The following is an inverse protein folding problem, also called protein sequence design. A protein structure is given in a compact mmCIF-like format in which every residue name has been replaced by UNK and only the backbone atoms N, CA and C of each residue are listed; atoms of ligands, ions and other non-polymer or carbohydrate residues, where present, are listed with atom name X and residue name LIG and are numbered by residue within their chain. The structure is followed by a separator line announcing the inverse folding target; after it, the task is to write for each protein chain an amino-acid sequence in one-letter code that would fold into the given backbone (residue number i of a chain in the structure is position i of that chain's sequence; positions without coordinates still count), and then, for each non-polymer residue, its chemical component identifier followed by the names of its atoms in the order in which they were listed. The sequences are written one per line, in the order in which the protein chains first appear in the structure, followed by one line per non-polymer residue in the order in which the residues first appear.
data_IF_535645928942
#
_entry.id   IF_535645928942
#
_cell.length_a   1.000
_cell.length_b   1.000
_cell.length_c   1.000
_cell.angle_alpha   90.00
_cell.angle_beta   90.00
_cell.angle_gamma   90.00
#
_symmetry.space_group_name_H-M   'P 1'
#
loop_
_entity.id
_entity.type
_entity.pdbx_description
1 polymer ?
#
# COMPACT_ATOMS: atom_id res chain seq x y z
N UNK A 1 22.27 -13.90 -3.88
CA UNK A 1 21.83 -13.11 -4.97
C UNK A 1 22.10 -11.35 -4.01
N UNK A 2 23.58 -11.39 -4.27
CA UNK A 2 24.03 -9.78 -3.69
C UNK A 2 23.74 -8.65 -4.66
N UNK A 3 22.67 -7.63 -3.83
CA UNK A 3 22.71 -6.51 -4.66
C UNK A 3 23.61 -5.87 -4.73
N UNK A 4 24.73 -5.68 -5.86
CA UNK A 4 25.41 -4.01 -5.78
C UNK A 4 24.90 -3.24 -5.50
N UNK A 5 25.37 -2.06 -4.53
CA UNK A 5 25.17 -0.60 -4.34
C UNK A 5 24.75 -0.64 -2.88
N UNK A 6 24.42 -1.58 -2.16
CA UNK A 6 23.92 -1.52 -0.68
C UNK A 6 25.64 -0.45 0.21
N UNK A 7 26.95 -0.54 -0.22
CA UNK A 7 28.11 -0.31 0.28
C UNK A 7 28.05 1.30 0.17
N UNK A 8 27.41 1.86 -0.62
CA UNK A 8 27.99 3.65 -1.19
C UNK A 8 26.53 3.74 -0.39
N UNK A 9 26.76 4.85 0.46
CA UNK A 9 25.53 6.52 0.56
C UNK A 9 25.33 6.38 -0.77
N UNK A 10 24.20 6.49 -1.05
CA UNK A 10 23.69 6.97 -2.25
C UNK A 10 23.33 8.55 -2.28
N UNK A 11 24.32 9.31 -2.57
CA UNK A 11 24.54 10.81 -2.59
C UNK A 11 23.26 11.12 -3.71
N UNK A 12 22.34 11.80 -2.62
CA UNK A 12 21.23 12.47 -2.90
C UNK A 12 21.71 13.76 -4.27
N UNK A 13 20.80 13.44 -5.35
CA UNK A 13 21.50 14.55 -6.21
C UNK A 13 21.70 15.88 -6.02
N UNK A 14 22.22 16.22 -6.24
CA UNK A 14 22.69 17.78 -6.30
C UNK A 14 21.97 18.70 -6.86
N UNK A 15 20.79 18.07 -7.20
CA UNK A 15 19.07 19.14 -7.31
C UNK A 15 19.02 19.56 -6.38
N UNK A 16 17.90 20.84 -6.85
CA UNK A 16 17.21 21.51 -5.50
C UNK A 16 15.59 20.14 -5.37
N UNK A 17 15.70 20.07 -4.10
CA UNK A 17 14.67 18.97 -4.20
C UNK A 17 14.09 19.29 -2.17
N UNK A 18 12.76 19.71 -2.17
CA UNK A 18 11.68 19.61 -0.68
C UNK A 18 11.88 18.51 -0.15
N UNK A 19 12.67 18.01 1.10
CA UNK A 19 12.51 16.85 2.20
C UNK A 19 11.36 16.75 2.59
N UNK A 20 10.24 16.34 2.02
CA UNK A 20 9.03 16.12 3.14
C UNK A 20 9.26 15.11 4.40
N UNK A 21 8.93 15.63 5.57
CA UNK A 21 8.96 14.51 6.57
C UNK A 21 7.55 13.55 6.60
N UNK A 22 7.78 12.60 6.63
CA UNK A 22 6.89 11.32 7.44
C UNK A 22 5.56 11.92 7.82
N UNK A 23 4.31 12.00 7.86
CA UNK A 23 3.22 12.29 8.72
C UNK A 23 2.62 11.39 8.98
N UNK A 24 3.10 9.90 8.78
CA UNK A 24 2.71 8.30 9.45
C UNK A 24 3.97 7.92 9.98
N UNK A 25 4.10 7.65 11.32
CA UNK A 25 4.58 6.60 12.28
C UNK A 25 5.12 5.35 11.97
N UNK A 26 5.89 4.57 11.79
CA UNK A 26 6.10 2.99 12.08
C UNK A 26 5.27 2.27 12.77
N UNK A 27 4.42 3.19 13.65
CA UNK A 27 3.46 1.77 14.54
C UNK A 27 1.51 1.97 13.79
N UNK A 28 1.55 3.43 13.20
CA UNK A 28 0.36 3.77 12.40
C UNK A 28 0.67 2.65 11.11
N UNK A 29 1.85 2.80 10.19
CA UNK A 29 1.80 2.43 9.19
C UNK A 29 1.92 0.67 8.87
N UNK A 30 2.54 0.05 10.61
CA UNK A 30 2.38 -1.59 10.62
C UNK A 30 0.58 -1.78 11.14
N UNK A 31 0.13 -0.89 11.63
CA UNK A 31 -1.27 -1.07 11.87
C UNK A 31 -2.57 -0.88 10.50
N UNK A 32 -2.18 -0.05 9.76
CA UNK A 32 -2.70 -0.11 8.13
C UNK A 32 -2.24 -1.46 7.32
N UNK A 33 -0.89 -1.59 7.03
CA UNK A 33 -0.73 -2.86 6.59
C UNK A 33 -1.25 -4.33 7.07
N UNK A 34 -1.21 -3.95 8.54
CA UNK A 34 -1.83 -5.51 9.06
C UNK A 34 -3.66 -5.49 9.20
N UNK A 35 -4.39 -4.24 9.05
CA UNK A 35 -5.59 -4.34 8.57
C UNK A 35 -6.15 -4.63 7.59
N UNK A 36 -5.32 -4.31 6.76
CA UNK A 36 -5.07 -4.53 4.53
C UNK A 36 -4.64 -6.00 4.49
N UNK A 37 -4.15 -6.49 5.01
CA UNK A 37 -3.71 -7.92 4.80
C UNK A 37 -4.40 -8.50 5.35
N UNK A 38 -5.01 -8.54 6.74
CA UNK A 38 -6.66 -9.53 7.34
C UNK A 38 -7.97 -9.26 6.38
N UNK A 39 -7.97 -7.93 5.70
CA UNK A 39 -8.78 -7.84 4.98
C UNK A 39 -9.40 -8.57 3.96
N UNK A 40 -8.11 -8.56 3.22
CA UNK A 40 -7.19 -9.28 1.71
C UNK A 40 -7.68 -10.25 1.82
N UNK A 41 -7.12 -10.77 3.14
CA UNK A 41 -6.85 -12.51 3.19
C UNK A 41 -8.73 -12.81 3.90
N UNK A 42 -9.70 -12.21 4.39
CA UNK A 42 -10.83 -12.67 4.82
C UNK A 42 -11.65 -13.23 3.82
N UNK A 43 -11.92 -14.30 3.81
CA UNK A 43 -13.17 -15.07 2.76
C UNK A 43 -14.41 -15.64 4.08
N UNK A 44 -14.99 -15.45 3.41
CA UNK A 44 -16.67 -15.95 3.23
C UNK A 44 -17.20 -16.67 3.06
N UNK A 45 -17.56 -18.24 3.85
CA UNK A 45 -17.51 -19.49 3.76
C UNK A 45 -19.17 -19.80 3.85
N UNK A 46 -19.39 -20.23 2.80
CA UNK A 46 -21.34 -20.60 3.20
C UNK A 46 -21.14 -21.78 2.89
N UNK A 47 -22.05 -22.75 4.54
CA UNK A 47 -22.21 -24.15 4.56
C UNK A 47 -23.93 -24.51 4.70
N UNK A 48 -24.23 -25.47 3.27
CA UNK A 48 -25.46 -25.55 2.78
C UNK A 48 -25.79 -27.24 3.40
N UNK A 49 -26.19 -27.79 4.72
CA UNK A 49 -26.11 -28.82 5.44
C UNK A 49 -28.04 -29.28 5.46
N UNK A 50 -28.32 -30.10 4.75
CA UNK A 50 -29.21 -31.25 4.75
C UNK A 50 -29.64 -32.48 5.81
N UNK A 51 -30.03 -32.06 7.07
CA UNK A 51 -30.31 -32.68 8.26
C UNK A 51 -31.80 -33.20 8.44
N UNK A 52 -32.08 -34.45 7.96
CA UNK A 52 -33.44 -34.77 8.31
C UNK A 52 -34.66 -34.20 7.24
N UNK A 53 -35.61 -33.50 7.45
CA UNK A 53 -36.31 -32.77 6.37
C UNK A 53 -35.97 -31.31 6.95
N UNK A 54 -34.70 -30.60 7.31
CA UNK A 54 -34.27 -29.31 7.12
C UNK A 54 -33.34 -29.01 6.59
N UNK A 55 -33.57 -27.88 6.28
CA UNK A 55 -31.92 -26.78 5.30
C UNK A 55 -31.38 -26.38 6.66
N UNK A 56 -30.21 -26.49 6.74
CA UNK A 56 -29.46 -25.78 7.66
C UNK A 56 -28.07 -24.57 6.98
N UNK A 57 -28.69 -23.72 6.75
CA UNK A 57 -27.82 -22.13 6.10
C UNK A 57 -26.81 -21.77 7.30
N UNK A 58 -25.28 -22.06 7.02
CA UNK A 58 -24.46 -21.43 7.88
C UNK A 58 -23.56 -20.78 6.60
N UNK A 59 -23.74 -19.09 7.10
CA UNK A 59 -21.99 -18.21 7.22
C UNK A 59 -21.40 -17.77 8.13
N UNK A 60 -19.70 -18.28 7.76
CA UNK A 60 -19.07 -17.96 8.71
C UNK A 60 -17.79 -17.06 7.75
N UNK A 61 -17.23 -16.00 8.30
CA UNK A 61 -16.50 -15.63 7.74
C UNK A 61 -15.05 -15.69 8.72
N UNK A 62 -13.88 -15.98 7.68
CA UNK A 62 -12.37 -16.92 8.51
C UNK A 62 -11.48 -15.35 7.97
N UNK A 63 -10.59 -15.21 8.79
CA UNK A 63 -9.70 -14.06 8.72
C UNK A 63 -8.18 -14.64 9.10
N UNK A 64 -7.22 -14.29 9.15
CA UNK A 64 -5.92 -14.67 9.91
C UNK A 64 -5.99 -13.48 11.11
N UNK A 65 -5.56 -14.21 11.84
CA UNK A 65 -4.95 -13.34 13.35
C UNK A 65 -3.99 -12.12 13.19
N UNK A 66 -3.87 -11.15 13.91
CA UNK A 66 -2.45 -10.39 14.02
C UNK A 66 -1.68 -10.91 14.57
N UNK A 67 -2.00 -11.81 15.31
CA UNK A 67 -0.87 -13.21 15.87
C UNK A 67 0.06 -13.94 14.86
N UNK A 68 -0.83 -14.37 13.79
CA UNK A 68 -0.45 -15.50 12.92
C UNK A 68 0.30 -14.36 11.92
N UNK A 69 0.88 -13.27 11.91
CA UNK A 69 1.07 -12.27 10.34
C UNK A 69 2.73 -11.94 11.09
N UNK A 70 3.61 -12.39 10.49
CA UNK A 70 4.89 -11.77 10.46
C UNK A 70 5.28 -10.45 9.77
N UNK A 71 5.56 -8.85 10.54
CA UNK A 71 5.60 -8.26 9.07
C UNK A 71 7.59 -7.69 9.33
N UNK A 72 7.89 -7.24 8.63
CA UNK A 72 8.94 -6.79 8.49
C UNK A 72 9.19 -5.25 8.05
N UNK A 73 9.02 -4.13 8.42
CA UNK A 73 8.87 -3.00 7.86
C UNK A 73 10.07 -1.61 7.98
N UNK A 74 10.50 -1.56 6.83
CA UNK A 74 11.32 -0.57 7.06
C UNK A 74 11.13 0.85 6.10
N UNK A 75 11.97 1.89 6.89
CA UNK A 75 11.49 2.89 6.29
C UNK A 75 12.40 3.34 5.33
N UNK A 76 11.91 3.90 4.04
CA UNK A 76 13.18 3.97 2.59
C UNK A 76 12.29 5.74 2.06
N UNK A 77 13.67 6.46 2.07
CA UNK A 77 13.14 7.43 0.95
C UNK A 77 13.18 7.33 -0.26
N UNK A 78 12.44 7.76 -1.08
CA UNK A 78 12.18 7.37 -2.62
C UNK A 78 12.16 8.86 -2.97
N UNK A 79 12.75 9.15 -3.89
CA UNK A 79 12.59 10.59 -5.36
C UNK A 79 11.55 10.52 -5.42
N UNK A 80 10.22 11.58 -5.57
CA UNK A 80 9.25 12.00 -6.20
C UNK A 80 9.12 13.17 -6.96
N UNK A 81 8.79 12.98 -8.18
CA UNK A 81 8.66 14.03 -8.95
C UNK A 81 6.80 14.63 -8.43
N UNK A 82 6.68 15.81 -8.51
CA UNK A 82 5.53 16.17 -8.28
C UNK A 82 5.35 17.29 -9.26
N UNK A 83 4.28 17.20 -10.38
CA UNK A 83 3.45 18.03 -11.32
C UNK A 83 2.45 18.65 -10.82
N UNK A 84 2.62 19.83 -10.61
CA UNK A 84 1.43 20.65 -9.80
C UNK A 84 0.08 21.76 -11.07
N UNK A 85 -0.63 21.03 -11.32
CA UNK A 85 -1.22 21.72 -12.27
C UNK A 85 -2.33 22.62 -11.61
N UNK A 86 -3.70 23.16 -12.36
CA UNK A 86 -4.51 24.13 -11.58
C UNK A 86 -5.14 23.96 -11.08
N UNK A 87 -5.54 22.35 -10.83
CA UNK A 87 -6.51 21.64 -9.76
C UNK A 87 -6.66 20.23 -9.42
N UNK A 88 -5.16 19.99 -10.31
CA UNK A 88 -4.89 18.26 -9.65
C UNK A 88 -3.36 18.69 -9.79
N UNK A 89 -2.61 17.40 -8.89
CA UNK A 89 -1.03 17.50 -9.22
C UNK A 89 -1.01 15.67 -9.72
N UNK A 90 -0.17 15.23 -10.15
CA UNK A 90 0.67 13.95 -10.69
C UNK A 90 1.96 13.49 -9.54
N UNK A 91 1.47 12.92 -9.10
CA UNK A 91 3.12 12.12 -8.65
C UNK A 91 3.80 11.19 -9.23
N UNK A 92 4.78 11.09 -9.52
CA UNK A 92 5.51 10.35 -9.90
C UNK A 92 7.13 9.59 -9.33
N UNK A 93 6.67 8.14 -8.96
CA UNK A 93 7.89 7.79 -8.04
C UNK A 93 8.89 7.47 -9.26
N UNK A 94 10.37 8.21 -8.74
CA UNK A 94 11.28 8.60 -9.76
C UNK A 94 12.32 7.39 -9.92
N UNK A 95 12.33 6.12 -9.09
CA UNK A 95 13.15 4.99 -8.98
C UNK A 95 12.78 4.02 -10.18
N UNK A 96 10.72 3.84 -10.12
CA UNK A 96 10.40 2.92 -10.73
C UNK A 96 9.52 3.68 -12.22
N UNK A 97 9.21 4.67 -12.34
CA UNK A 97 8.44 5.41 -12.77
C UNK A 97 6.71 5.18 -13.14
N UNK A 98 6.57 4.35 -11.62
CA UNK A 98 5.03 4.10 -11.11
C UNK A 98 4.55 5.54 -11.04
N UNK A 99 3.06 5.97 -11.61
CA UNK A 99 2.19 6.87 -11.23
C UNK A 99 1.58 6.60 -9.75
N UNK A 100 1.88 7.28 -8.59
CA UNK A 100 1.68 7.46 -7.50
C UNK A 100 0.21 7.71 -6.69
N UNK A 101 -0.46 8.70 -7.59
CA UNK A 101 -1.33 9.82 -7.58
C UNK A 101 -1.94 9.96 -8.99
N UNK A 102 -2.85 9.29 -9.24
CA UNK A 102 -3.38 10.17 -10.78
C UNK A 102 -4.35 10.95 -10.37
N UNK A 103 -4.55 12.34 -11.18
CA UNK A 103 -5.35 13.23 -11.05
C UNK A 103 -7.14 12.68 -11.05
N UNK A 104 -7.55 13.55 -10.18
CA UNK A 104 -9.03 12.99 -10.20
C UNK A 104 -9.92 14.02 -10.76
N UNK A 105 -9.83 13.52 -12.35
CA UNK A 105 -10.92 14.30 -12.93
C UNK A 105 -10.05 13.51 -14.90
N UNK A 106 -11.51 13.36 -15.40
CA UNK A 106 -11.88 12.58 -16.53
C UNK A 106 -10.94 13.14 -18.01
N UNK A 107 -11.26 14.67 -17.06
CA UNK A 107 -10.53 16.16 -17.94
C UNK A 107 -9.77 16.84 -18.07
N UNK A 108 -8.41 16.15 -17.83
CA UNK A 108 -7.15 16.42 -17.56
C UNK A 108 -6.85 16.62 -18.41
N UNK A 109 -6.69 17.73 -19.50
CA UNK A 109 -5.98 17.47 -20.50
C UNK A 109 -4.41 18.17 -19.93
N UNK A 110 -3.08 17.26 -19.93
CA UNK A 110 -1.79 18.28 -20.37
C UNK A 110 -2.05 19.24 -21.17
N UNK A 111 -1.42 20.64 -21.42
CA UNK A 111 -1.49 21.44 -21.97
C UNK A 111 -0.09 21.93 -22.23
#
# INVERSE_FOLDING_TARGET
MEIEGLGIPTRIPAVEYEVKRPNVDKKQAEKIILDLIIQENTRELRFNNLEGQAVIYEQKSVSPKADEIELSLDLVYIPVWEVKGKRNSLEINAYNSSVLEEPMDEDAEFL
#
